data_IF_806750336029
#
_entry.id   IF_806750336029
#
_cell.length_a   1.000
_cell.length_b   1.000
_cell.length_c   1.000
_cell.angle_alpha   90.00
_cell.angle_beta   90.00
_cell.angle_gamma   90.00
#
_symmetry.space_group_name_H-M   'P 1'
#
loop_
_entity.id
_entity.type
_entity.pdbx_description
1 polymer ?
#
# COMPACT_ATOMS: atom_id res chain seq x y z
N UNK A 1 -21.27 9.43 20.48
CA UNK A 1 -21.57 8.50 21.55
C UNK A 1 -20.77 7.63 21.11
N UNK A 2 -20.59 6.08 20.36
CA UNK A 2 -19.94 5.05 20.49
C UNK A 2 -18.55 5.38 20.68
N UNK A 3 -17.91 6.42 20.18
CA UNK A 3 -16.55 6.71 20.86
C UNK A 3 -16.47 7.01 22.16
N UNK A 4 -17.01 7.86 22.77
CA UNK A 4 -16.94 8.35 24.01
C UNK A 4 -17.15 6.83 25.11
N UNK A 5 -17.68 5.99 24.90
CA UNK A 5 -18.56 5.25 25.64
C UNK A 5 -16.65 4.16 25.58
N UNK A 6 -16.22 4.18 24.19
CA UNK A 6 -15.10 3.15 24.00
C UNK A 6 -13.76 4.20 25.08
N UNK A 7 -13.71 5.48 24.87
CA UNK A 7 -12.65 5.42 26.01
C UNK A 7 -12.89 5.27 27.41
N UNK A 8 -14.01 5.34 27.75
CA UNK A 8 -14.26 5.40 28.92
C UNK A 8 -14.19 4.10 29.24
N UNK A 9 -14.76 2.77 28.49
CA UNK A 9 -14.16 1.56 28.58
C UNK A 9 -12.80 0.96 28.76
N UNK A 10 -12.25 1.41 28.10
CA UNK A 10 -10.41 1.29 27.21
C UNK A 10 -9.41 2.72 27.85
N UNK A 11 -9.49 2.99 28.92
CA UNK A 11 -8.68 4.43 28.80
C UNK A 11 -7.18 3.86 28.41
N UNK A 12 -6.49 4.42 27.65
CA UNK A 12 -5.15 4.55 27.26
C UNK A 12 -5.27 3.57 26.15
N UNK A 13 -6.20 2.83 25.98
CA UNK A 13 -5.86 1.93 24.54
C UNK A 13 -5.51 2.62 23.17
N UNK A 14 -4.20 2.32 23.00
CA UNK A 14 -3.65 2.38 21.30
C UNK A 14 -5.04 2.54 19.97
N UNK A 15 -5.81 1.38 20.46
CA UNK A 15 -6.60 1.28 19.28
C UNK A 15 -7.27 2.30 19.51
N UNK A 16 -8.18 2.87 20.57
CA UNK A 16 -9.07 3.93 20.71
C UNK A 16 -8.42 4.94 20.47
N UNK A 17 -7.19 5.19 20.89
CA UNK A 17 -6.31 6.71 20.83
C UNK A 17 -6.48 6.57 18.72
N UNK A 18 -6.18 5.33 18.33
CA UNK A 18 -6.04 5.16 16.68
C UNK A 18 -7.25 5.83 15.96
N UNK A 19 -8.48 4.96 16.57
CA UNK A 19 -10.11 5.37 16.29
C UNK A 19 -10.31 7.00 16.11
N UNK A 20 -9.28 7.88 17.19
CA UNK A 20 -9.68 8.59 17.31
C UNK A 20 -9.29 9.53 16.56
N UNK A 21 -8.04 9.51 15.95
CA UNK A 21 -6.97 9.81 14.54
C UNK A 21 -7.95 9.73 13.42
N UNK A 22 -8.29 8.35 13.61
CA UNK A 22 -8.89 8.34 11.93
C UNK A 22 -10.31 9.40 11.91
N UNK A 23 -11.04 9.37 13.13
CA UNK A 23 -12.10 10.59 13.17
C UNK A 23 -11.46 11.57 12.68
N UNK A 24 -10.58 12.26 13.24
CA UNK A 24 -9.70 14.06 12.47
C UNK A 24 -9.24 13.37 11.33
N UNK A 25 -9.25 12.53 10.96
CA UNK A 25 -8.67 12.17 9.38
C UNK A 25 -9.89 12.32 8.54
N UNK A 26 -11.05 11.91 8.83
CA UNK A 26 -12.28 12.15 7.85
C UNK A 26 -12.72 13.32 8.49
N UNK A 27 -12.96 14.24 9.00
CA UNK A 27 -13.07 15.51 9.28
C UNK A 27 -11.83 16.31 8.72
N UNK A 28 -10.91 15.91 8.10
CA UNK A 28 -9.67 16.47 7.37
C UNK A 28 -8.66 17.22 8.02
N UNK A 29 -9.04 16.99 9.47
CA UNK A 29 -8.10 17.63 10.72
C UNK A 29 -6.73 16.73 10.62
N UNK A 30 -6.43 16.97 9.47
CA UNK A 30 -4.84 16.10 9.22
C UNK A 30 -4.07 16.35 10.77
N UNK A 31 -3.79 17.73 11.07
CA UNK A 31 -2.55 18.16 12.23
C UNK A 31 -2.61 17.32 13.23
N UNK A 32 -3.69 17.40 13.69
CA UNK A 32 -4.78 16.84 14.71
C UNK A 32 -4.60 15.75 15.16
N UNK A 33 -5.03 14.38 14.11
CA UNK A 33 -4.57 13.09 13.52
C UNK A 33 -2.81 12.87 14.09
N UNK A 34 -2.58 13.75 13.36
CA UNK A 34 -0.92 13.55 13.16
C UNK A 34 -0.10 13.50 14.59
N UNK A 35 -0.77 14.59 15.27
CA UNK A 35 -0.21 14.96 16.61
C UNK A 35 -0.69 13.22 17.59
N UNK A 36 -1.69 13.03 17.21
CA UNK A 36 -2.58 12.11 18.12
C UNK A 36 -1.36 10.86 16.99
N UNK A 37 -1.02 10.12 16.20
CA UNK A 37 -0.33 9.57 16.04
C UNK A 37 1.24 9.43 16.60
N UNK A 38 1.87 10.68 16.23
CA UNK A 38 2.80 10.69 17.03
C UNK A 38 3.16 10.37 18.75
N UNK A 39 2.00 11.05 19.33
CA UNK A 39 1.61 10.46 21.12
C UNK A 39 1.92 9.05 20.97
N UNK A 40 1.14 8.34 19.77
CA UNK A 40 0.97 6.75 19.98
C UNK A 40 2.41 6.41 20.02
N UNK A 41 3.38 6.85 19.02
CA UNK A 41 4.35 6.34 18.72
C UNK A 41 5.57 6.56 19.27
N UNK A 42 5.44 8.00 20.15
CA UNK A 42 6.23 8.41 21.40
C UNK A 42 5.95 7.04 22.77
N UNK A 43 4.76 6.38 22.44
CA UNK A 43 4.45 5.73 23.27
C UNK A 43 4.29 4.25 23.51
N UNK A 44 4.49 3.83 22.12
CA UNK A 44 5.16 2.27 21.51
C UNK A 44 5.25 2.88 19.81
N UNK A 45 6.77 2.84 19.58
CA UNK A 45 7.42 3.03 18.08
C UNK A 45 6.94 2.03 17.50
N UNK A 46 6.52 0.77 18.12
CA UNK A 46 6.42 -0.41 17.30
C UNK A 46 5.03 -0.15 16.64
N UNK A 47 4.48 -0.02 16.90
CA UNK A 47 2.76 0.75 16.53
C UNK A 47 3.02 0.97 15.10
N UNK A 48 2.81 0.12 14.20
CA UNK A 48 2.78 0.05 12.88
C UNK A 48 1.60 0.43 11.90
N UNK A 49 0.70 0.55 12.68
CA UNK A 49 -0.95 0.77 12.79
C UNK A 49 -0.86 2.42 12.98
N UNK A 50 -0.46 2.91 14.02
CA UNK A 50 -0.28 4.58 13.88
C UNK A 50 0.59 5.34 13.10
N UNK A 51 1.90 4.83 12.42
CA UNK A 51 2.59 4.61 11.45
C UNK A 51 2.19 4.94 10.36
N UNK A 52 1.22 3.31 9.85
CA UNK A 52 0.67 3.58 8.24
C UNK A 52 -0.64 4.38 8.28
N UNK A 53 -1.27 5.20 9.66
CA UNK A 53 -1.74 6.16 9.13
C UNK A 53 -1.61 7.47 8.81
N UNK A 54 -0.38 7.95 9.49
CA UNK A 54 0.47 8.81 9.28
C UNK A 54 0.56 8.94 7.72
N UNK A 55 1.33 7.67 7.00
CA UNK A 55 1.13 7.81 5.80
C UNK A 55 0.05 7.68 4.49
N UNK A 56 -0.53 7.40 5.24
CA UNK A 56 -2.24 7.33 4.48
C UNK A 56 -2.37 8.79 4.78
N UNK A 57 -2.71 9.81 5.86
CA UNK A 57 -2.70 11.01 5.44
C UNK A 57 -1.91 12.09 4.62
N UNK A 58 -0.23 11.60 4.36
CA UNK A 58 0.60 11.77 3.07
C UNK A 58 -0.41 11.67 2.30
N UNK A 59 -0.79 10.48 1.58
CA UNK A 59 -1.39 10.23 0.52
C UNK A 59 -2.75 10.70 0.42
N UNK A 60 -3.79 11.21 1.23
CA UNK A 60 -4.68 11.55 0.83
C UNK A 60 -4.43 13.53 0.80
N UNK A 61 -3.49 13.84 1.34
CA UNK A 61 -2.84 14.96 0.89
C UNK A 61 -2.06 15.50 -0.57
N UNK A 62 -2.27 14.33 -1.24
CA UNK A 62 -1.67 14.73 -2.38
C UNK A 62 0.30 14.62 -2.41
N UNK A 63 0.19 14.31 -1.24
CA UNK A 63 1.90 14.03 -0.76
C UNK A 63 2.82 13.19 -1.06
N UNK A 64 2.34 12.55 -2.48
CA UNK A 64 3.12 11.26 -2.54
C UNK A 64 4.31 11.04 -2.67
N UNK A 65 5.13 11.79 -2.92
CA UNK A 65 6.90 12.00 -2.80
C UNK A 65 7.08 11.85 -0.88
N UNK A 66 6.83 12.18 0.08
CA UNK A 66 6.52 12.37 1.05
C UNK A 66 6.10 10.72 1.71
N UNK A 67 5.05 10.35 0.80
CA UNK A 67 4.26 9.36 1.67
C UNK A 67 5.40 8.27 0.77
N UNK A 68 5.91 8.08 -0.26
CA UNK A 68 7.07 7.39 -0.81
C UNK A 68 7.97 7.30 0.20
N UNK A 69 8.78 8.56 0.48
CA UNK A 69 9.70 8.38 1.19
C UNK A 69 9.51 7.70 2.71
N UNK A 70 8.32 8.38 3.36
CA UNK A 70 7.82 7.25 4.74
C UNK A 70 8.00 5.95 4.77
N UNK A 71 7.54 5.36 3.39
CA UNK A 71 7.02 3.95 3.28
C UNK A 71 8.07 3.18 2.80
N UNK A 72 9.38 3.80 2.45
CA UNK A 72 10.56 3.19 2.49
C UNK A 72 11.50 3.19 3.67
N UNK A 73 11.15 4.24 4.03
CA UNK A 73 11.52 4.34 6.01
C UNK A 73 10.94 3.05 6.95
N UNK A 74 9.59 2.97 6.20
CA UNK A 74 8.72 1.79 7.12
C UNK A 74 8.92 0.52 6.51
N UNK A 75 9.42 0.36 5.29
CA UNK A 75 9.66 -1.11 4.78
C UNK A 75 10.81 -1.36 5.14
N UNK A 76 11.91 -0.56 5.65
CA UNK A 76 13.18 -0.96 6.11
C UNK A 76 13.19 -1.79 7.20
N UNK A 77 12.28 -1.48 8.11
CA UNK A 77 11.98 -1.78 9.80
C UNK A 77 10.81 -2.84 9.34
N UNK A 78 9.88 -3.16 7.98
CA UNK A 78 8.74 -4.43 8.66
C UNK A 78 8.82 -5.21 6.75
N UNK A 79 9.91 -5.23 6.46
CA UNK A 79 10.04 -6.06 4.64
C UNK A 79 8.93 -7.21 4.80
N UNK A 80 7.98 -7.63 5.32
CA UNK A 80 7.47 -8.43 5.86
C UNK A 80 5.87 -7.60 5.04
N UNK A 81 5.62 -6.40 5.38
CA UNK A 81 4.19 -6.10 4.91
C UNK A 81 3.96 -5.76 3.89
N UNK A 82 3.09 -6.58 3.50
CA UNK A 82 2.15 -6.87 2.24
C UNK A 82 1.77 -5.73 1.81
N UNK A 83 0.88 -5.15 2.53
CA UNK A 83 -0.02 -3.79 2.60
C UNK A 83 0.70 -2.56 1.80
N UNK A 84 1.63 -2.46 2.45
CA UNK A 84 2.72 -1.29 2.28
C UNK A 84 3.86 -1.47 1.17
N UNK A 85 3.85 -2.72 0.95
CA UNK A 85 4.88 -2.77 -0.16
C UNK A 85 3.29 -2.65 -1.60
N UNK A 86 2.65 -3.19 -1.35
CA UNK A 86 0.95 -2.66 -2.76
C UNK A 86 1.08 -1.54 -2.57
N UNK A 87 0.89 -0.63 -1.41
CA UNK A 87 0.64 0.91 -1.24
C UNK A 87 1.93 1.45 -1.85
N UNK A 88 3.27 1.41 -1.84
CA UNK A 88 4.61 1.88 -2.30
C UNK A 88 4.23 1.55 -4.07
N UNK A 89 3.95 0.30 -4.49
CA UNK A 89 3.68 0.03 -5.69
C UNK A 89 2.81 0.88 -6.56
N UNK A 90 1.85 1.21 -5.69
CA UNK A 90 0.92 2.03 -6.60
C UNK A 90 1.29 3.70 -6.88
N UNK A 91 2.09 3.98 -5.49
CA UNK A 91 2.85 5.54 -5.53
C UNK A 91 3.69 5.17 -6.86
N UNK A 92 4.61 4.43 -6.93
CA UNK A 92 5.22 4.67 -7.85
C UNK A 92 4.71 4.54 -9.06
N UNK A 93 3.35 3.39 -9.57
CA UNK A 93 2.91 3.80 -10.83
C UNK A 93 2.32 5.18 -11.04
N UNK A 94 1.85 6.02 -9.97
CA UNK A 94 1.27 7.20 -10.14
C UNK A 94 2.27 8.38 -10.49
N UNK A 95 3.51 8.00 -10.06
CA UNK A 95 4.82 8.98 -10.45
C UNK A 95 5.39 8.38 -11.20
N UNK A 96 4.83 7.63 -12.13
CA UNK A 96 5.32 7.04 -13.08
C UNK A 96 6.93 6.29 -13.17
N UNK A 97 7.03 6.07 -12.15
CA UNK A 97 8.74 5.49 -11.63
C UNK A 97 7.85 3.95 -11.97
N UNK A 98 7.94 3.51 -12.66
CA UNK A 98 7.57 2.00 -13.19
C UNK A 98 8.80 0.96 -12.99
N UNK A 99 10.33 0.92 -13.13
CA UNK A 99 10.96 0.73 -13.08
C UNK A 99 10.53 0.28 -10.85
N UNK A 100 10.64 1.18 -10.39
CA UNK A 100 10.46 0.73 -8.38
C UNK A 100 8.95 0.08 -8.62
N UNK A 101 8.08 0.45 -9.51
CA UNK A 101 7.01 -0.48 -8.87
C UNK A 101 6.99 -1.74 -9.38
N UNK A 102 7.78 -2.40 -10.32
CA UNK A 102 7.77 -3.53 -10.94
C UNK A 102 8.95 -4.31 -9.48
N UNK A 103 9.90 -3.82 -9.33
CA UNK A 103 10.27 -4.44 -7.68
C UNK A 103 9.33 -4.75 -6.96
N UNK A 104 8.63 -3.64 -6.47
CA UNK A 104 7.98 -3.46 -5.16
C UNK A 104 6.92 -4.50 -6.10
N UNK A 105 5.99 -5.12 -6.73
CA UNK A 105 5.33 -5.95 -7.20
C UNK A 105 5.70 -7.40 -7.50
N UNK A 106 7.45 -7.34 -7.47
CA UNK A 106 8.14 -8.22 -8.05
C UNK A 106 8.25 -9.36 -6.05
N UNK A 107 8.85 -8.06 -4.66
CA UNK A 107 8.59 -8.37 -3.48
C UNK A 107 7.70 -9.12 -2.90
N UNK A 108 6.34 -8.80 -3.88
CA UNK A 108 4.64 -9.44 -3.44
C UNK A 108 4.56 -10.27 -3.87
N UNK A 109 5.22 -10.70 -5.21
CA UNK A 109 4.85 -12.31 -6.13
C UNK A 109 5.97 -13.35 -5.49
N UNK A 110 6.89 -12.75 -4.90
CA UNK A 110 8.08 -13.48 -3.87
C UNK A 110 7.18 -14.28 -2.48
N UNK A 111 6.40 -13.56 -1.89
CA UNK A 111 5.61 -13.56 -0.33
C UNK A 111 4.56 -14.05 -0.70
N UNK A 112 3.71 -13.91 -1.89
CA UNK A 112 2.33 -14.23 -2.29
C UNK A 112 1.95 -14.61 -3.52
N UNK A 113 2.84 -15.87 -4.19
CA UNK A 113 3.04 -16.38 -5.28
C UNK A 113 1.67 -17.22 -6.12
N UNK A 114 0.71 -17.06 -5.19
CA UNK A 114 -0.55 -17.82 -5.91
C UNK A 114 -2.16 -15.80 -5.88
N UNK A 115 -1.18 -15.12 -5.44
CA UNK A 115 -1.90 -13.85 -5.76
C UNK A 115 -2.16 -13.68 -7.32
N UNK A 116 -3.15 -13.93 -7.84
CA UNK A 116 -2.57 -13.62 -9.51
C UNK A 116 -3.02 -12.25 -9.43
N UNK A 117 -3.44 -11.41 -9.25
CA UNK A 117 -3.37 -9.97 -8.69
C UNK A 117 -2.30 -9.02 -9.09
N UNK A 118 -1.60 -10.07 -8.68
CA UNK A 118 -0.02 -9.32 -8.49
C UNK A 118 1.16 -9.61 -9.56
N UNK A 119 0.51 -10.48 -10.28
CA UNK A 119 1.01 -11.48 -11.63
C UNK A 119 0.57 -10.26 -13.12
N UNK A 120 -1.11 -9.72 -12.49
CA UNK A 120 -1.86 -8.93 -13.24
C UNK A 120 -1.28 -7.97 -13.44
N UNK A 121 -0.75 -7.17 -12.39
CA UNK A 121 -0.37 -5.75 -12.10
C UNK A 121 0.91 -5.30 -12.30
N UNK A 122 1.57 -6.70 -12.21
CA UNK A 122 2.77 -6.37 -12.69
C UNK A 122 3.12 -6.77 -14.33
N UNK A 123 2.45 -7.37 -14.61
CA UNK A 123 2.15 -7.35 -16.42
C UNK A 123 1.82 -6.22 -16.87
N UNK A 124 1.06 -5.62 -16.30
CA UNK A 124 0.64 -4.04 -16.78
C UNK A 124 1.66 -3.00 -16.97
N UNK A 125 2.33 -2.96 -15.42
CA UNK A 125 3.55 -2.13 -15.21
C UNK A 125 4.39 -2.95 -16.47
N UNK A 126 5.09 -3.73 -16.85
CA UNK A 126 5.91 -4.32 -18.17
C UNK A 126 5.39 -3.86 -19.73
N UNK A 127 3.82 -3.82 -19.06
CA UNK A 127 3.02 -3.28 -20.76
C UNK A 127 3.78 -1.82 -21.00
N UNK A 128 3.40 -1.00 -19.96
CA UNK A 128 3.59 0.14 -19.88
C UNK A 128 5.16 0.65 -20.08
N UNK A 129 6.13 -0.19 -19.51
CA UNK A 129 7.54 0.35 -19.65
C UNK A 129 8.17 -0.05 -21.29
N UNK A 130 7.33 -0.90 -22.02
CA UNK A 130 7.37 -0.92 -23.87
C UNK A 130 8.53 -1.47 -23.67
N UNK A 131 9.16 -1.96 -24.95
CA UNK A 131 10.21 -2.33 -25.30
C UNK A 131 10.15 -4.32 -25.67
N UNK A 132 11.04 -4.51 -26.30
CA UNK A 132 10.58 -6.21 -26.76
C UNK A 132 10.52 -7.05 -25.49
N UNK A 133 11.29 -6.97 -24.80
CA UNK A 133 11.70 -7.72 -23.32
C UNK A 133 10.48 -7.74 -22.63
N UNK A 134 10.01 -6.58 -21.91
CA UNK A 134 9.11 -6.31 -20.99
C UNK A 134 8.09 -6.61 -21.63
N UNK A 135 7.23 -6.34 -23.40
CA UNK A 135 6.17 -6.84 -24.15
C UNK A 135 6.46 -8.41 -23.42
N UNK A 136 7.23 -9.28 -23.90
CA UNK A 136 7.57 -10.93 -23.82
C UNK A 136 7.33 -10.82 -22.29
N UNK A 137 7.71 -10.50 -21.29
CA UNK A 137 7.50 -10.95 -19.79
C UNK A 137 5.83 -10.05 -19.36
N UNK A 138 5.18 -9.03 -20.02
CA UNK A 138 3.90 -9.15 -19.83
C UNK A 138 2.94 -9.90 -20.16
N UNK A 139 3.27 -9.99 -21.43
CA UNK A 139 2.38 -11.33 -21.81
C UNK A 139 2.85 -12.52 -21.13
N UNK A 140 3.81 -13.17 -20.71
CA UNK A 140 4.27 -14.05 -19.50
C UNK A 140 3.40 -13.98 -18.68
N UNK A 141 3.37 -12.74 -17.72
CA UNK A 141 2.49 -12.42 -16.56
C UNK A 141 1.44 -12.50 -16.82
N UNK A 142 0.46 -12.13 -17.50
CA UNK A 142 -1.27 -12.18 -18.05
C UNK A 142 -1.42 -13.66 -18.12
N UNK A 143 -0.32 -14.42 -18.84
CA UNK A 143 -0.66 -16.01 -19.11
C UNK A 143 -0.80 -16.66 -17.38
N UNK A 144 0.77 -16.03 -16.42
CA UNK A 144 0.74 -16.61 -15.57
C UNK A 144 -0.54 -16.39 -14.63
N UNK A 145 -0.87 -15.10 -14.76
CA UNK A 145 -2.22 -14.91 -14.31
C UNK A 145 -3.72 -15.89 -14.19
N UNK A 146 -4.11 -15.58 -15.22
CA UNK A 146 -4.55 -16.51 -15.79
C UNK A 146 -4.48 -17.81 -15.64
N UNK A 147 -3.67 -18.99 -15.66
CA UNK A 147 -3.45 -19.94 -14.88
C UNK A 147 -3.95 -20.13 -13.28
N UNK A 148 -3.69 -19.02 -12.42
CA UNK A 148 -4.03 -19.04 -10.93
C UNK A 148 -5.46 -18.51 -11.21
N UNK A 149 -5.84 -17.78 -11.60
CA UNK A 149 -7.47 -17.45 -12.04
C UNK A 149 -7.70 -17.28 -13.54
N UNK A 150 -8.88 -17.96 -13.93
CA UNK A 150 -9.20 -18.29 -15.18
C UNK A 150 -10.18 -17.18 -15.61
N UNK A 151 -10.98 -16.53 -14.65
CA UNK A 151 -11.51 -15.48 -14.58
C UNK A 151 -11.12 -14.15 -14.69
N UNK A 152 -9.82 -13.85 -14.29
CA UNK A 152 -9.36 -12.60 -14.41
C UNK A 152 -9.57 -12.34 -15.56
N UNK A 153 -10.50 -11.26 -15.61
CA UNK A 153 -11.13 -10.68 -17.40
C UNK A 153 -9.79 -9.85 -17.72
N UNK A 154 -9.18 -9.00 -16.67
CA UNK A 154 -8.21 -8.03 -17.16
C UNK A 154 -7.13 -8.63 -17.88
N UNK A 155 -5.98 -9.54 -16.81
CA UNK A 155 -5.44 -10.31 -17.37
C UNK A 155 -5.81 -10.69 -18.85
N UNK A 156 -7.19 -11.56 -18.85
CA UNK A 156 -7.35 -12.08 -20.56
C UNK A 156 -7.32 -11.21 -21.55
N UNK A 157 -7.97 -10.02 -21.15
CA UNK A 157 -7.84 -8.78 -22.45
C UNK A 157 -6.66 -8.40 -22.16
N UNK A 158 -5.52 -7.77 -21.31
CA UNK A 158 -3.90 -7.82 -21.54
C UNK A 158 -3.19 -8.87 -22.27
N UNK A 159 -3.65 -10.56 -22.42
CA UNK A 159 -2.96 -11.61 -23.04
C UNK A 159 -3.06 -10.77 -24.76
N UNK A 160 -4.46 -10.90 -24.93
CA UNK A 160 -5.14 -10.68 -25.93
C UNK A 160 -4.57 -9.63 -27.03
N UNK A 161 -4.29 -8.29 -26.65
CA UNK A 161 -3.95 -6.88 -26.48
C UNK A 161 -2.02 -7.17 -27.27
#
# INVERSE_FOLDING_TARGET
FCLQELRRQFPGSHRVKRLTGMRFEAMERYDDAIQLYDRILQEDSTNTAARKRKIAIRKAQGKNLEAIRELNEYLEQFVGDQEAWHELAELYINEHDYAKAAFCLEELMMTNPHNHLYCQQYAEVKYTQGGLENLELSRKYFAQALKLNNRNMRALFGLYM
#
